data_IF_336673200926
#
_entry.id   IF_336673200926
#
_cell.length_a   1.000
_cell.length_b   1.000
_cell.length_c   1.000
_cell.angle_alpha   90.00
_cell.angle_beta   90.00
_cell.angle_gamma   90.00
#
_symmetry.space_group_name_H-M   'P 1'
#
loop_
_entity.id
_entity.type
_entity.pdbx_description
1 polymer ?
#
# COMPACT_ATOMS: atom_id res chain seq x y z
N UNK A 1 54.22 12.93 46.22
CA UNK A 1 53.23 13.10 47.50
C UNK A 1 51.79 13.04 47.13
N UNK A 2 51.48 11.92 47.93
CA UNK A 2 49.67 11.97 47.69
C UNK A 2 48.60 12.95 47.92
N UNK A 3 47.67 12.92 47.49
CA UNK A 3 46.69 13.88 47.12
C UNK A 3 45.90 14.48 48.39
N UNK A 4 46.32 13.35 49.81
CA UNK A 4 46.22 13.68 50.90
C UNK A 4 46.92 14.68 51.80
N UNK A 5 48.38 14.41 51.39
CA UNK A 5 49.36 15.36 51.62
C UNK A 5 49.22 17.03 51.25
N UNK A 6 48.81 17.19 49.91
CA UNK A 6 48.85 18.45 49.63
C UNK A 6 47.47 19.13 49.97
N UNK A 7 46.48 18.52 50.26
CA UNK A 7 44.84 19.17 51.24
C UNK A 7 45.26 19.40 52.64
N UNK A 8 46.56 18.43 53.36
CA UNK A 8 46.49 18.59 54.48
C UNK A 8 47.77 19.58 54.65
N UNK A 9 48.32 20.21 53.61
CA UNK A 9 49.29 21.37 53.88
C UNK A 9 48.21 22.40 53.49
N UNK A 10 47.51 23.02 52.49
CA UNK A 10 46.31 23.78 52.56
C UNK A 10 45.53 23.80 53.53
N UNK A 11 45.18 22.83 54.80
CA UNK A 11 44.05 22.75 56.25
C UNK A 11 44.85 23.99 57.05
N UNK A 12 46.45 23.75 57.01
CA UNK A 12 47.26 24.32 58.08
C UNK A 12 47.97 25.34 57.77
N UNK A 13 47.85 26.06 56.20
CA UNK A 13 48.25 27.16 56.24
C UNK A 13 46.46 28.11 56.51
N UNK A 14 45.27 27.57 56.29
CA UNK A 14 43.97 28.57 56.63
C UNK A 14 43.22 28.78 57.76
N UNK A 15 43.90 28.12 58.73
CA UNK A 15 43.96 28.67 60.91
C UNK A 15 45.17 28.11 61.23
N UNK A 16 45.29 29.79 61.48
CA UNK A 16 46.69 29.89 62.90
C UNK A 16 46.25 29.79 63.93
N UNK A 17 46.11 28.74 64.48
CA UNK A 17 45.89 28.81 65.81
C UNK A 17 46.92 28.65 66.78
N UNK A 18 47.69 30.37 66.85
CA UNK A 18 48.34 30.41 67.48
C UNK A 18 48.68 31.89 67.41
N UNK A 19 48.53 33.20 68.14
CA UNK A 19 48.94 34.29 68.24
C UNK A 19 50.66 34.55 68.27
N UNK A 20 50.99 34.68 67.13
CA UNK A 20 52.41 35.38 66.77
C UNK A 20 52.53 36.51 67.90
N UNK A 21 53.66 36.18 68.95
CA UNK A 21 54.77 37.11 69.47
C UNK A 21 54.96 38.29 68.80
N UNK A 22 54.11 39.84 69.23
CA UNK A 22 54.29 41.13 68.54
C UNK A 22 55.76 41.04 69.11
N UNK A 23 56.88 41.00 68.07
CA UNK A 23 57.71 41.44 67.50
C UNK A 23 57.31 42.58 66.72
N UNK A 24 58.24 43.84 67.22
CA UNK A 24 58.20 44.84 66.03
C UNK A 24 59.13 44.56 64.80
N UNK A 25 58.43 44.82 63.60
CA UNK A 25 58.85 44.57 62.13
C UNK A 25 60.43 45.17 61.97
N UNK A 26 61.05 44.69 62.15
CA UNK A 26 62.46 45.35 61.24
C UNK A 26 62.28 46.09 60.35
N UNK A 27 62.07 47.02 59.22
CA UNK A 27 61.57 47.76 58.40
C UNK A 27 62.85 46.70 57.59
N UNK A 28 62.36 46.12 56.25
CA UNK A 28 63.02 46.21 55.41
C UNK A 28 63.13 47.10 54.36
N UNK A 29 64.61 46.95 53.86
CA UNK A 29 64.96 48.27 53.15
C UNK A 29 63.93 48.19 52.15
N UNK A 30 63.29 49.80 51.55
CA UNK A 30 62.13 49.62 50.84
C UNK A 30 62.71 49.41 49.38
N UNK A 31 64.06 49.28 48.87
CA UNK A 31 64.67 49.11 47.89
C UNK A 31 64.87 47.39 47.35
N UNK A 32 65.14 46.59 48.79
CA UNK A 32 65.29 45.22 48.52
C UNK A 32 63.93 44.48 48.87
N UNK A 33 62.79 45.18 49.16
CA UNK A 33 61.70 44.99 49.16
C UNK A 33 61.16 45.04 48.10
N UNK A 34 61.00 45.83 46.97
CA UNK A 34 60.39 46.17 45.65
C UNK A 34 61.17 45.05 45.06
N UNK A 35 62.42 44.61 44.80
CA UNK A 35 62.94 43.54 43.95
C UNK A 35 62.48 42.58 44.30
N UNK A 36 62.30 41.86 45.70
CA UNK A 36 61.83 40.57 46.11
C UNK A 36 60.20 40.49 45.89
N UNK A 37 59.49 41.40 45.67
CA UNK A 37 57.80 41.58 45.25
C UNK A 37 58.51 41.48 43.73
N UNK A 38 59.06 42.24 43.34
CA UNK A 38 58.78 41.82 41.73
C UNK A 38 59.91 40.53 41.13
N UNK A 39 60.43 40.12 41.61
CA UNK A 39 61.20 38.42 41.39
C UNK A 39 59.62 38.06 41.70
N UNK A 40 59.35 37.61 42.42
CA UNK A 40 58.25 36.86 43.38
C UNK A 40 56.89 36.77 42.53
N UNK A 41 56.32 38.40 42.01
CA UNK A 41 55.44 38.46 40.88
C UNK A 41 55.85 38.04 39.33
N UNK A 42 57.26 38.21 38.57
CA UNK A 42 57.77 37.70 37.90
C UNK A 42 57.40 35.95 37.81
N UNK A 43 58.41 35.56 38.86
CA UNK A 43 58.07 33.74 39.40
C UNK A 43 56.43 33.30 39.12
N UNK A 44 55.15 34.18 39.67
CA UNK A 44 54.09 33.27 39.52
C UNK A 44 53.69 33.84 38.56
N UNK A 45 53.81 35.28 37.48
CA UNK A 45 53.93 35.01 36.48
C UNK A 45 53.98 34.19 35.24
N UNK A 46 55.35 33.76 35.35
CA UNK A 46 55.71 32.88 34.52
C UNK A 46 55.54 31.24 34.96
N UNK A 47 55.30 30.93 36.01
CA UNK A 47 55.29 29.50 36.51
C UNK A 47 53.68 29.35 36.44
N UNK A 48 52.23 30.23 36.85
CA UNK A 48 51.38 30.36 35.87
C UNK A 48 51.14 30.37 34.58
N UNK A 49 51.81 30.92 33.80
CA UNK A 49 51.75 31.17 32.35
C UNK A 49 51.94 29.62 31.59
N UNK A 50 53.07 28.93 32.28
CA UNK A 50 53.82 27.94 31.81
C UNK A 50 52.82 26.64 32.41
N UNK A 51 52.14 26.91 33.59
CA UNK A 51 50.69 25.36 33.75
C UNK A 51 50.10 25.73 33.24
N UNK A 52 49.20 26.71 33.08
CA UNK A 52 48.19 27.16 32.28
C UNK A 52 48.30 26.65 30.45
N UNK A 53 49.49 26.85 29.90
CA UNK A 53 49.61 26.53 28.76
C UNK A 53 50.25 25.08 28.82
N UNK A 54 50.57 24.30 29.47
CA UNK A 54 50.02 22.75 29.43
C UNK A 54 49.09 22.55 29.89
N UNK A 55 48.10 22.76 31.22
CA UNK A 55 47.05 22.35 31.06
C UNK A 55 46.01 22.52 30.09
N UNK A 56 46.01 23.83 29.02
CA UNK A 56 45.33 24.20 28.01
C UNK A 56 45.93 23.09 26.86
N UNK A 57 46.95 22.80 26.42
CA UNK A 57 47.81 21.97 25.68
C UNK A 57 47.56 20.57 26.15
N UNK A 58 47.50 19.90 27.24
CA UNK A 58 46.95 18.48 27.20
C UNK A 58 45.38 18.58 27.24
N UNK A 59 44.54 19.18 27.80
CA UNK A 59 42.68 19.57 28.04
C UNK A 59 42.85 19.63 26.36
N UNK A 60 42.72 20.19 25.42
CA UNK A 60 42.92 20.29 23.52
C UNK A 60 43.31 18.98 22.80
N UNK A 61 44.48 18.64 23.85
CA UNK A 61 44.88 16.95 23.28
C UNK A 61 44.19 15.81 23.45
N UNK A 62 43.49 16.21 24.96
CA UNK A 62 42.18 15.00 25.28
C UNK A 62 41.30 15.45 24.34
N UNK A 63 40.35 16.72 23.97
CA UNK A 63 39.48 16.82 23.43
C UNK A 63 39.56 16.55 21.83
N UNK A 64 40.55 16.95 21.24
CA UNK A 64 40.82 16.15 20.04
C UNK A 64 40.67 14.52 19.61
N UNK A 65 41.65 14.26 20.46
CA UNK A 65 41.61 12.62 20.60
C UNK A 65 39.88 12.20 20.96
N UNK A 66 39.09 12.40 21.59
CA UNK A 66 37.83 12.01 22.42
C UNK A 66 36.74 12.69 21.05
N UNK A 67 37.57 13.71 19.97
CA UNK A 67 36.42 13.73 18.98
C UNK A 67 36.81 13.30 17.64
N UNK A 68 38.25 12.76 17.35
CA UNK A 68 38.18 11.33 16.58
C UNK A 68 37.71 10.28 16.93
N UNK A 69 37.90 9.56 18.04
CA UNK A 69 37.46 8.70 18.46
C UNK A 69 35.37 8.34 18.27
N UNK A 70 35.30 9.80 18.62
CA UNK A 70 33.56 10.02 18.30
C UNK A 70 33.39 9.86 16.82
N UNK A 71 33.99 10.92 15.96
CA UNK A 71 34.21 10.72 14.59
C UNK A 71 34.02 9.33 14.11
N UNK A 72 35.44 8.53 14.20
CA UNK A 72 35.29 6.56 14.27
C UNK A 72 34.23 5.86 14.68
N UNK A 73 33.43 6.65 15.54
CA UNK A 73 32.08 5.27 16.00
C UNK A 73 31.33 6.14 15.61
N UNK A 74 30.93 6.93 14.99
CA UNK A 74 29.98 7.54 14.08
C UNK A 74 29.77 6.74 12.64
N UNK A 75 31.14 6.82 12.09
CA UNK A 75 31.61 5.99 10.64
C UNK A 75 31.51 4.34 11.02
N UNK A 76 31.82 3.81 12.00
CA UNK A 76 31.30 2.73 12.14
C UNK A 76 29.91 2.30 12.73
N UNK A 77 29.01 3.14 13.37
CA UNK A 77 27.66 2.73 13.46
C UNK A 77 26.95 3.07 12.17
N UNK A 78 27.46 4.30 10.98
CA UNK A 78 26.81 4.30 10.33
C UNK A 78 26.76 3.18 8.96
N UNK A 79 28.32 2.35 8.88
CA UNK A 79 28.57 1.49 8.42
C UNK A 79 27.48 0.06 8.74
N UNK A 80 27.74 0.05 10.18
CA UNK A 80 26.60 -1.27 10.77
C UNK A 80 24.89 -0.92 10.08
N UNK A 81 24.61 0.42 9.93
CA UNK A 81 23.61 0.71 9.49
C UNK A 81 22.98 0.07 7.94
N UNK A 82 23.93 0.61 7.17
CA UNK A 82 24.20 0.19 5.86
C UNK A 82 24.19 -0.82 6.12
N UNK A 83 24.61 -1.94 6.54
CA UNK A 83 25.05 -3.19 6.78
C UNK A 83 23.46 -4.07 7.10
N UNK A 84 22.98 -3.21 7.74
CA UNK A 84 21.39 -3.83 8.12
C UNK A 84 20.67 -3.29 7.06
N UNK A 85 21.00 -2.56 6.66
CA UNK A 85 19.85 -1.84 5.36
C UNK A 85 20.09 -2.65 4.47
N UNK A 86 21.17 -2.90 4.03
CA UNK A 86 21.62 -4.37 2.58
C UNK A 86 20.84 -5.36 3.02
N UNK A 87 21.10 -6.16 4.71
CA UNK A 87 20.40 -7.27 4.74
C UNK A 87 19.07 -7.24 4.78
N UNK A 88 18.00 -6.28 5.16
CA UNK A 88 16.55 -5.89 4.97
C UNK A 88 16.57 -5.99 3.81
N UNK A 89 17.13 -5.41 2.64
CA UNK A 89 17.07 -5.43 1.14
C UNK A 89 17.17 -6.76 0.43
N UNK A 90 18.36 -7.43 1.25
CA UNK A 90 18.33 -8.76 0.50
C UNK A 90 17.02 -10.00 0.81
N UNK A 91 16.81 -9.72 2.22
CA UNK A 91 15.88 -10.62 2.79
C UNK A 91 14.30 -10.02 2.23
N UNK A 92 14.20 -9.15 2.11
CA UNK A 92 12.89 -8.26 1.42
C UNK A 92 13.03 -8.98 -0.12
N UNK A 93 13.84 -9.13 -0.88
CA UNK A 93 13.74 -9.42 -2.73
C UNK A 93 13.81 -10.85 -2.52
N UNK A 94 14.58 -11.62 -1.63
CA UNK A 94 14.26 -13.32 -1.64
C UNK A 94 12.84 -13.50 -1.46
N UNK A 95 12.25 -12.89 -0.38
CA UNK A 95 10.84 -13.39 0.38
C UNK A 95 9.90 -12.28 -1.07
N UNK A 96 10.25 -11.58 -1.67
CA UNK A 96 9.77 -11.41 -2.80
C UNK A 96 9.51 -11.85 -4.13
N UNK A 97 10.78 -12.67 -3.78
CA UNK A 97 10.81 -13.72 -5.12
C UNK A 97 10.08 -15.18 -5.15
N UNK A 98 10.61 -15.55 -3.94
CA UNK A 98 9.19 -16.50 -2.99
C UNK A 98 7.68 -16.78 -3.46
N UNK A 99 7.77 -15.14 -3.07
CA UNK A 99 6.17 -14.93 -3.11
C UNK A 99 5.64 -15.11 -4.55
N UNK A 100 6.35 -14.53 -5.28
CA UNK A 100 6.08 -14.66 -6.76
C UNK A 100 6.08 -15.80 -7.51
N UNK A 101 6.95 -17.00 -6.91
CA UNK A 101 6.95 -18.58 -7.62
C UNK A 101 5.59 -18.64 -6.66
N UNK A 102 5.36 -18.54 -5.67
CA UNK A 102 4.57 -19.61 -5.02
C UNK A 102 3.09 -18.78 -5.83
N UNK A 103 2.36 -17.29 -5.97
CA UNK A 103 1.33 -17.13 -6.42
C UNK A 103 1.05 -17.58 -8.18
N UNK A 104 2.51 -17.98 -8.78
CA UNK A 104 2.24 -18.30 -10.09
C UNK A 104 2.12 -20.02 -10.03
N UNK A 105 2.57 -20.77 -9.03
CA UNK A 105 2.30 -22.10 -9.42
C UNK A 105 0.98 -22.24 -8.39
N UNK A 106 0.42 -21.69 -7.67
CA UNK A 106 -1.06 -21.36 -7.26
C UNK A 106 -2.26 -21.25 -8.21
N UNK A 107 -1.74 -20.53 -8.55
CA UNK A 107 -2.89 -19.87 -9.60
C UNK A 107 -2.59 -21.08 -11.29
N UNK A 108 -1.75 -21.31 -11.55
CA UNK A 108 -1.14 -21.62 -12.87
C UNK A 108 -1.03 -23.33 -13.18
N UNK A 109 -0.38 -23.66 -11.76
CA UNK A 109 -0.82 -25.26 -12.08
C UNK A 109 -1.62 -25.84 -10.61
N UNK A 110 -1.97 -25.45 -9.79
CA UNK A 110 -3.43 -25.81 -9.39
C UNK A 110 -4.75 -24.85 -9.62
N UNK A 111 -4.88 -23.94 -10.13
CA UNK A 111 -5.56 -23.38 -10.89
C UNK A 111 -6.64 -22.40 -9.75
N UNK A 112 -6.17 -22.42 -8.96
CA UNK A 112 -6.24 -21.21 -7.47
C UNK A 112 -6.97 -19.93 -7.70
N UNK A 113 -7.94 -19.64 -7.60
CA UNK A 113 -8.99 -18.32 -8.03
C UNK A 113 -7.69 -16.97 -7.06
N UNK A 114 -7.56 -16.08 -7.62
CA UNK A 114 -7.06 -15.06 -7.06
C UNK A 114 -7.80 -14.62 -5.47
N UNK A 115 -9.00 -14.67 -5.45
CA UNK A 115 -9.47 -14.49 -4.51
C UNK A 115 -8.98 -15.28 -3.01
N UNK A 116 -9.29 -17.19 -3.47
CA UNK A 116 -8.28 -18.29 -2.79
C UNK A 116 -6.97 -17.71 -2.13
N UNK A 117 -5.95 -17.22 -3.09
CA UNK A 117 -5.23 -17.13 -3.11
C UNK A 117 -4.50 -16.18 -2.07
N UNK A 118 -5.54 -14.80 -2.39
CA UNK A 118 -5.72 -13.67 -1.79
C UNK A 118 -5.78 -13.80 -0.26
N UNK A 119 -6.73 -14.85 0.10
CA UNK A 119 -7.13 -15.51 1.42
C UNK A 119 -6.15 -16.14 2.11
N UNK A 120 -5.45 -17.29 1.39
CA UNK A 120 -4.49 -17.85 2.12
C UNK A 120 -3.18 -17.16 1.96
N UNK A 121 -2.81 -15.95 1.72
CA UNK A 121 -1.71 -15.69 1.90
C UNK A 121 -1.97 -13.97 2.71
N UNK A 122 -3.06 -14.25 3.06
CA UNK A 122 -3.58 -12.74 3.83
C UNK A 122 -3.29 -11.56 3.22
N UNK A 123 -3.54 -11.69 1.92
CA UNK A 123 -3.24 -10.33 0.94
C UNK A 123 -4.60 -9.93 0.38
N UNK A 124 -4.40 -8.54 0.06
CA UNK A 124 -5.93 -7.75 -0.67
C UNK A 124 -5.71 -8.76 -2.14
N UNK A 125 -6.73 -9.00 -2.64
CA UNK A 125 -6.94 -9.55 -4.38
C UNK A 125 -6.26 -8.54 -5.47
N UNK A 126 -6.09 -7.64 -5.02
CA UNK A 126 -5.12 -6.31 -5.84
C UNK A 126 -3.57 -6.63 -5.89
N UNK A 127 -3.27 -6.98 -4.77
CA UNK A 127 -1.73 -6.94 -4.36
C UNK A 127 -1.25 -7.96 -4.95
N UNK A 128 -1.79 -9.32 -4.79
CA UNK A 128 -1.71 -10.65 -5.48
C UNK A 128 -1.68 -10.62 -7.67
N UNK A 129 -2.82 -9.63 -7.68
CA UNK A 129 -2.68 -9.68 -8.92
C UNK A 129 -1.45 -8.63 -9.90
N UNK A 130 -1.10 -7.94 -8.78
CA UNK A 130 -0.30 -6.96 -9.11
C UNK A 130 1.39 -7.55 -9.40
N UNK A 131 1.49 -8.60 -8.48
CA UNK A 131 2.63 -9.12 -8.01
C UNK A 131 2.76 -10.13 -9.15
N UNK A 132 1.67 -11.02 -9.19
CA UNK A 132 1.48 -11.88 -10.90
C UNK A 132 1.18 -11.13 -12.21
N UNK A 133 1.00 -9.98 -12.23
CA UNK A 133 1.24 -9.24 -12.75
C UNK A 133 2.61 -8.86 -13.64
N UNK A 134 3.53 -8.64 -12.80
CA UNK A 134 5.08 -8.36 -12.12
C UNK A 134 5.70 -9.54 -12.85
N UNK A 135 5.14 -10.75 -12.64
CA UNK A 135 6.42 -11.65 -13.07
C UNK A 135 6.08 -12.47 -14.44
N UNK A 136 5.16 -11.87 -14.97
CA UNK A 136 4.49 -12.59 -16.52
C UNK A 136 5.14 -11.38 -17.36
N UNK A 137 5.99 -12.49 -18.46
CA UNK A 137 6.43 -11.84 -19.54
C UNK A 137 5.26 -11.43 -20.61
N UNK A 138 5.28 -10.06 -21.46
CA UNK A 138 4.32 -9.19 -21.84
C UNK A 138 4.04 -9.90 -23.06
N UNK A 139 4.92 -10.61 -23.83
CA UNK A 139 5.42 -11.58 -24.91
C UNK A 139 4.20 -12.55 -25.16
N UNK A 140 4.06 -13.19 -23.88
CA UNK A 140 3.30 -14.44 -24.05
C UNK A 140 1.60 -13.79 -23.58
N UNK A 141 1.16 -15.12 -24.16
CA UNK A 141 -0.63 -14.83 -24.09
C UNK A 141 -1.19 -15.14 -22.94
N UNK A 142 -2.07 -14.26 -22.80
CA UNK A 142 -2.87 -14.54 -22.00
C UNK A 142 -3.16 -15.88 -21.18
N UNK A 143 -2.47 -16.66 -20.10
CA UNK A 143 -2.92 -17.47 -19.30
C UNK A 143 -4.59 -16.98 -19.01
N UNK A 144 -5.38 -17.92 -19.73
CA UNK A 144 -6.79 -17.35 -19.95
C UNK A 144 -7.48 -17.33 -19.11
N UNK A 145 -7.34 -16.04 -18.45
CA UNK A 145 -7.92 -14.77 -17.56
C UNK A 145 -9.41 -14.55 -17.80
N UNK A 146 -10.37 -15.35 -17.60
CA UNK A 146 -11.46 -16.06 -17.80
C UNK A 146 -12.43 -14.75 -18.38
N UNK A 147 -11.80 -14.80 -20.30
CA UNK A 147 -12.88 -14.43 -20.85
C UNK A 147 -13.56 -15.81 -20.91
N UNK A 148 -15.14 -15.59 -20.08
CA UNK A 148 -15.94 -16.84 -20.57
C UNK A 148 -16.61 -17.45 -21.75
N UNK A 149 -14.98 -17.15 -22.45
CA UNK A 149 -15.77 -17.55 -24.20
C UNK A 149 -14.66 -19.05 -24.91
N UNK A 150 -13.59 -19.32 -23.81
CA UNK A 150 -13.42 -20.28 -24.16
C UNK A 150 -13.42 -21.69 -24.22
N UNK A 151 -14.83 -22.01 -23.17
CA UNK A 151 -15.42 -23.28 -23.28
C UNK A 151 -16.34 -23.02 -24.57
N UNK A 152 -16.81 -22.06 -24.88
CA UNK A 152 -17.65 -21.69 -26.25
C UNK A 152 -17.63 -22.75 -27.53
N UNK A 153 -15.81 -22.67 -27.50
CA UNK A 153 -15.46 -23.44 -28.53
C UNK A 153 -14.96 -24.86 -28.40
N UNK A 154 -15.46 -25.37 -26.98
CA UNK A 154 -15.15 -26.41 -26.86
C UNK A 154 -16.49 -27.19 -26.96
N UNK A 155 -17.71 -26.66 -26.65
CA UNK A 155 -18.97 -27.41 -26.61
C UNK A 155 -19.86 -27.05 -27.58
N UNK A 156 -19.16 -26.64 -28.86
CA UNK A 156 -20.21 -25.72 -29.90
C UNK A 156 -21.26 -24.93 -29.67
N UNK A 157 -21.26 -24.65 -28.43
CA UNK A 157 -22.58 -23.90 -27.54
C UNK A 157 -22.49 -22.45 -27.44
N UNK A 158 -22.93 -21.42 -28.56
CA UNK A 158 -22.98 -20.00 -28.87
C UNK A 158 -23.87 -19.01 -27.89
N UNK A 159 -23.84 -17.89 -28.15
CA UNK A 159 -24.67 -17.16 -27.15
C UNK A 159 -25.32 -16.72 -28.65
N UNK A 160 -26.75 -16.78 -27.97
CA UNK A 160 -27.83 -16.45 -29.54
C UNK A 160 -28.97 -16.03 -28.65
N UNK A 161 -29.58 -14.94 -29.86
CA UNK A 161 -31.11 -14.50 -29.80
C UNK A 161 -32.11 -15.72 -29.39
N UNK A 162 -32.91 -16.04 -28.66
CA UNK A 162 -34.15 -16.95 -28.66
C UNK A 162 -34.97 -16.64 -29.36
N UNK A 163 -35.57 -17.90 -30.17
CA UNK A 163 -36.86 -17.78 -30.45
C UNK A 163 -37.90 -16.92 -29.95
N UNK A 164 -38.48 -16.44 -29.93
CA UNK A 164 -39.95 -16.01 -29.41
C UNK A 164 -41.36 -16.62 -29.74
N UNK A 165 -42.20 -17.63 -29.53
CA UNK A 165 -43.17 -18.16 -30.13
C UNK A 165 -43.72 -18.06 -29.21
N UNK A 166 -45.40 -17.07 -29.66
CA UNK A 166 -46.43 -17.06 -28.93
C UNK A 166 -46.88 -18.53 -29.11
N UNK A 167 -47.47 -18.76 -28.09
CA UNK A 167 -48.29 -19.89 -27.46
C UNK A 167 -49.57 -19.52 -28.31
N UNK A 168 -49.92 -20.25 -29.62
CA UNK A 168 -51.13 -20.43 -30.20
C UNK A 168 -51.97 -20.80 -29.93
N UNK A 169 -52.80 -20.63 -29.02
CA UNK A 169 -54.45 -21.10 -28.36
C UNK A 169 -55.23 -21.50 -29.93
N UNK A 170 -55.82 -22.52 -29.81
CA UNK A 170 -56.91 -22.78 -30.44
C UNK A 170 -58.07 -21.62 -30.77
N UNK A 171 -58.41 -20.68 -29.94
CA UNK A 171 -59.32 -19.27 -30.63
C UNK A 171 -58.33 -18.66 -31.51
N UNK A 172 -57.30 -19.21 -32.46
CA UNK A 172 -56.43 -18.13 -33.23
C UNK A 172 -56.12 -18.62 -34.59
N UNK A 173 -56.93 -20.10 -34.86
CA UNK A 173 -56.68 -21.01 -35.83
C UNK A 173 -57.64 -19.83 -37.10
N UNK A 174 -58.44 -19.25 -36.37
CA UNK A 174 -59.24 -18.50 -37.90
C UNK A 174 -58.41 -17.04 -38.85
N UNK A 175 -56.80 -17.51 -37.67
CA UNK A 175 -55.96 -16.11 -38.56
C UNK A 175 -55.38 -17.13 -39.12
N UNK A 176 -55.43 -18.23 -39.56
CA UNK A 176 -54.57 -18.96 -40.85
C UNK A 176 -55.37 -19.10 -41.62
N UNK A 177 -56.75 -19.32 -41.11
CA UNK A 177 -57.85 -19.16 -42.74
C UNK A 177 -57.59 -17.71 -43.20
N UNK A 178 -57.57 -16.83 -42.71
CA UNK A 178 -57.45 -15.56 -43.12
C UNK A 178 -56.01 -15.09 -43.93
N UNK A 179 -55.49 -15.80 -43.75
CA UNK A 179 -53.95 -15.73 -43.99
C UNK A 179 -53.87 -16.34 -45.14
N UNK A 180 -54.58 -17.57 -45.21
CA UNK A 180 -54.90 -18.29 -46.55
C UNK A 180 -55.54 -17.38 -47.67
N UNK A 181 -56.72 -16.91 -47.36
CA UNK A 181 -57.56 -16.21 -48.17
C UNK A 181 -56.97 -14.64 -48.34
N UNK A 182 -56.00 -14.38 -47.91
CA UNK A 182 -55.31 -13.18 -48.51
C UNK A 182 -53.72 -13.29 -49.12
N UNK A 183 -53.19 -14.68 -49.37
CA UNK A 183 -52.21 -14.35 -49.91
C UNK A 183 -51.66 -13.83 -50.82
N UNK A 184 -52.27 -13.86 -51.87
CA UNK A 184 -52.33 -13.49 -52.97
C UNK A 184 -52.44 -11.94 -53.13
N UNK A 185 -53.13 -11.29 -52.59
CA UNK A 185 -53.37 -9.76 -52.36
C UNK A 185 -52.08 -8.90 -52.42
N UNK A 186 -52.06 -8.05 -53.38
CA UNK A 186 -50.77 -7.16 -53.47
C UNK A 186 -51.31 -5.97 -53.47
N UNK A 187 -52.55 -5.30 -54.42
CA UNK A 187 -53.20 -4.21 -54.95
C UNK A 187 -53.63 -3.92 -53.79
N UNK A 188 -54.80 -4.73 -53.18
CA UNK A 188 -56.26 -4.74 -52.64
C UNK A 188 -55.48 -4.05 -50.88
N UNK A 189 -53.98 -4.10 -50.75
CA UNK A 189 -53.76 -3.72 -49.38
C UNK A 189 -53.85 -2.53 -49.50
N UNK A 190 -53.80 -1.62 -50.44
CA UNK A 190 -53.75 -0.18 -50.40
C UNK A 190 -55.16 0.68 -49.84
N UNK A 191 -56.10 -0.36 -50.20
CA UNK A 191 -57.29 0.36 -49.37
C UNK A 191 -57.80 -0.14 -48.21
N UNK A 192 -57.26 -0.91 -47.38
CA UNK A 192 -56.92 -0.97 -45.66
C UNK A 192 -56.87 -0.39 -45.00
N UNK A 193 -57.47 0.33 -44.21
CA UNK A 193 -57.18 0.85 -43.40
C UNK A 193 -56.64 0.66 -41.91
N UNK A 194 -55.69 0.74 -41.48
CA UNK A 194 -55.04 -0.38 -40.07
C UNK A 194 -55.32 0.52 -39.48
N UNK A 195 -55.87 0.17 -37.95
CA UNK A 195 -55.79 0.87 -36.81
C UNK A 195 -55.27 0.16 -35.65
N UNK A 196 -54.43 0.48 -34.55
CA UNK A 196 -53.61 -0.37 -33.73
C UNK A 196 -53.31 0.82 -32.73
N UNK A 197 -53.52 0.52 -31.02
CA UNK A 197 -52.71 0.92 -29.96
C UNK A 197 -51.59 -0.04 -29.48
N UNK A 198 -50.70 1.41 -29.13
CA UNK A 198 -49.57 1.12 -28.78
C UNK A 198 -49.06 1.44 -27.38
N UNK A 199 -48.59 0.72 -26.75
CA UNK A 199 -48.16 1.41 -25.50
C UNK A 199 -46.70 1.66 -25.50
N UNK A 200 -46.33 2.87 -25.20
CA UNK A 200 -44.94 3.28 -25.34
C UNK A 200 -44.22 3.15 -23.05
N UNK A 201 -43.53 2.59 -22.83
CA UNK A 201 -42.86 2.71 -21.56
C UNK A 201 -41.99 3.86 -21.69
N UNK A 202 -41.69 4.80 -20.46
CA UNK A 202 -40.69 5.91 -20.50
C UNK A 202 -39.27 5.07 -20.04
N UNK A 203 -39.19 3.84 -19.73
CA UNK A 203 -38.10 3.29 -18.54
C UNK A 203 -38.10 1.99 -18.85
N UNK A 204 -36.46 0.92 -19.00
CA UNK A 204 -36.23 -0.06 -19.06
C UNK A 204 -36.90 -1.03 -19.59
N UNK A 205 -36.68 -1.24 -20.94
CA UNK A 205 -37.16 -2.82 -21.78
C UNK A 205 -36.67 -3.22 -21.06
N UNK A 206 -37.16 -4.95 -20.65
CA UNK A 206 -36.25 -6.16 -20.68
C UNK A 206 -35.36 -6.44 -21.45
N UNK A 207 -34.07 -5.69 -21.04
CA UNK A 207 -33.18 -6.33 -21.95
C UNK A 207 -32.94 -7.23 -22.98
N UNK A 208 -31.81 -7.18 -23.89
CA UNK A 208 -31.77 -8.14 -24.70
C UNK A 208 -31.24 -9.91 -24.11
N UNK A 209 -31.76 -10.36 -24.31
CA UNK A 209 -31.81 -11.50 -23.36
C UNK A 209 -31.16 -12.32 -24.72
N UNK A 210 -30.32 -13.43 -23.64
CA UNK A 210 -29.20 -14.13 -24.86
C UNK A 210 -29.52 -15.96 -24.80
N UNK A 211 -29.51 -16.99 -25.17
CA UNK A 211 -29.81 -18.03 -24.57
C UNK A 211 -27.95 -19.15 -25.71
N UNK A 212 -27.59 -19.85 -24.91
CA UNK A 212 -26.60 -20.48 -24.97
C UNK A 212 -26.95 -22.07 -26.04
N UNK A 213 -27.16 -21.82 -26.91
CA UNK A 213 -27.99 -23.19 -27.70
C UNK A 213 -26.45 -23.45 -29.51
N UNK A 214 -26.60 -24.92 -29.28
CA UNK A 214 -25.90 -25.08 -30.90
C UNK A 214 -26.61 -24.54 -31.80
N UNK A 215 -25.60 -24.37 -33.00
CA UNK A 215 -26.24 -24.12 -34.29
C UNK A 215 -26.95 -25.33 -34.72
N UNK A 216 -27.78 -24.57 -35.78
CA UNK A 216 -29.69 -25.15 -36.09
C UNK A 216 -30.38 -25.68 -35.35
N UNK A 217 -30.15 -25.47 -33.87
CA UNK A 217 -31.00 -25.69 -32.85
C UNK A 217 -32.10 -24.46 -32.42
N UNK A 218 -32.17 -23.61 -33.19
CA UNK A 218 -33.21 -22.63 -32.99
C UNK A 218 -34.42 -22.47 -32.85
N UNK A 219 -35.04 -23.49 -32.98
CA UNK A 219 -36.57 -23.72 -32.58
C UNK A 219 -36.71 -24.80 -31.43
N UNK A 220 -36.06 -25.37 -31.05
CA UNK A 220 -36.24 -26.60 -29.80
C UNK A 220 -36.39 -25.96 -28.87
N UNK A 221 -37.88 -26.09 -28.27
CA UNK A 221 -38.52 -25.70 -26.69
C UNK A 221 -37.74 -25.23 -25.99
N UNK A 222 -36.57 -26.12 -25.35
CA UNK A 222 -35.56 -25.66 -24.65
C UNK A 222 -34.46 -24.35 -24.82
N UNK A 223 -34.67 -23.94 -26.04
CA UNK A 223 -34.04 -22.67 -26.57
C UNK A 223 -35.15 -21.36 -26.82
N UNK A 224 -36.43 -22.06 -26.81
CA UNK A 224 -37.31 -20.82 -27.00
C UNK A 224 -37.53 -19.95 -25.77
N UNK A 225 -38.27 -18.70 -26.00
CA UNK A 225 -38.41 -18.03 -25.12
C UNK A 225 -40.26 -18.19 -25.03
N UNK A 226 -40.88 -18.53 -24.44
CA UNK A 226 -42.54 -18.11 -24.45
C UNK A 226 -42.66 -16.17 -23.90
N UNK A 227 -43.48 -15.84 -24.92
CA UNK A 227 -44.24 -14.45 -24.43
C UNK A 227 -45.37 -14.90 -23.93
N UNK A 228 -45.39 -14.93 -23.00
CA UNK A 228 -46.73 -14.35 -22.20
C UNK A 228 -46.86 -12.96 -22.12
N UNK A 229 -47.96 -12.62 -22.76
CA UNK A 229 -48.24 -10.99 -22.69
C UNK A 229 -48.89 -11.45 -21.31
N UNK A 230 -48.66 -11.12 -19.71
CA UNK A 230 -49.33 -10.94 -19.10
C UNK A 230 -49.79 -9.96 -19.51
N UNK A 231 -51.66 -9.64 -19.05
CA UNK A 231 -52.00 -8.36 -18.55
C UNK A 231 -52.37 -8.42 -17.72
N UNK A 232 -51.55 -7.11 -17.28
CA UNK A 232 -51.21 -6.47 -15.63
C UNK A 232 -52.75 -5.93 -15.07
N UNK A 233 -53.37 -6.47 -14.23
CA UNK A 233 -54.43 -5.61 -14.21
C UNK A 233 -54.42 -5.01 -12.44
N UNK A 234 -54.66 -3.71 -12.59
CA UNK A 234 -54.83 -2.70 -11.76
C UNK A 234 -56.22 -3.54 -11.02
N UNK A 235 -55.77 -3.90 -9.34
CA UNK A 235 -56.94 -4.05 -8.50
C UNK A 235 -56.58 -2.90 -7.95
N UNK A 236 -57.41 -2.04 -7.96
CA UNK A 236 -57.62 -0.81 -7.56
C UNK A 236 -58.55 -1.59 -6.15
N UNK A 237 -57.81 -1.36 -4.80
CA UNK A 237 -58.30 -1.70 -3.74
C UNK A 237 -59.08 -0.19 -3.00
N UNK A 238 -60.39 -0.44 -3.64
CA UNK A 238 -61.55 0.36 -2.70
C UNK A 238 -61.33 -0.30 -1.63
N UNK A 239 -60.88 0.72 -0.38
CA UNK A 239 -60.78 0.81 1.30
C UNK A 239 -62.44 1.00 1.14
N UNK A 240 -63.19 0.54 1.60
CA UNK A 240 -64.60 0.27 2.06
C UNK A 240 -64.47 0.99 3.72
N UNK A 241 -64.51 1.87 4.46
CA UNK A 241 -64.36 2.07 6.01
C UNK A 241 -65.69 1.76 6.11
N UNK A 242 -65.76 0.50 6.51
CA UNK A 242 -66.91 0.11 8.02
C UNK A 242 -66.56 0.95 9.33
#
# INVERSE_FOLDING_TARGET
MSKNEVWNVYKRAKNPKEPLRRGRPRKLDPRFASTLLRITLDLKSNFGAVVDTAYNAIAVDEITNAAELRSQLELAHASVQTVQRRLRELMSTEHRALLKNLIVRLHDEDGWAFRRIAAHLEMSKSGVWGIYKSTRNPAEPAPLGRKRSTDERWFGLHGRRPATKPFISFKYVGRIQIARQHVDWQNQWRGVLWSNESKLNMAVSNGRQWVRRPVRERYKPKYTKSSVKCEGGNHESTSANS
#
